data_IF_530155639251
#
_entry.id   IF_530155639251
#
_cell.length_a   1.000
_cell.length_b   1.000
_cell.length_c   1.000
_cell.angle_alpha   90.00
_cell.angle_beta   90.00
_cell.angle_gamma   90.00
#
_symmetry.space_group_name_H-M   'P 1'
#
loop_
_entity.id
_entity.type
_entity.pdbx_description
1 polymer ?
#
# COMPACT_ATOMS: atom_id res chain seq x y z
N UNK A 1 43.49 -68.17 2.84
CA UNK A 1 44.40 -67.21 4.17
C UNK A 1 43.11 -66.21 4.94
N UNK A 2 42.37 -66.08 5.41
CA UNK A 2 42.14 -64.90 7.03
C UNK A 2 42.99 -64.30 7.79
N UNK A 3 43.06 -63.25 7.79
CA UNK A 3 41.80 -62.48 8.63
C UNK A 3 41.68 -60.98 8.23
N UNK A 4 40.78 -60.49 8.00
CA UNK A 4 39.68 -59.52 9.23
C UNK A 4 40.41 -58.78 10.17
N UNK A 5 39.93 -57.54 10.11
CA UNK A 5 40.11 -56.36 10.92
C UNK A 5 38.76 -55.77 10.71
N UNK A 6 37.71 -55.35 11.52
CA UNK A 6 36.72 -54.42 11.65
C UNK A 6 37.50 -53.24 12.31
N UNK A 7 37.02 -52.08 12.27
CA UNK A 7 37.34 -51.21 13.24
C UNK A 7 35.91 -50.07 12.82
N UNK A 8 34.97 -50.58 13.65
CA UNK A 8 34.14 -49.03 13.87
C UNK A 8 34.50 -48.15 13.96
N UNK A 9 34.03 -47.04 13.66
CA UNK A 9 34.30 -44.96 14.21
C UNK A 9 32.51 -45.03 14.30
N UNK A 10 32.34 -44.77 15.38
CA UNK A 10 30.92 -44.22 16.11
C UNK A 10 31.18 -42.75 15.63
N UNK A 11 30.51 -42.22 14.56
CA UNK A 11 30.42 -40.28 13.80
C UNK A 11 29.75 -39.99 14.68
N UNK A 12 30.26 -39.67 15.96
CA UNK A 12 29.74 -38.81 17.37
C UNK A 12 29.23 -37.34 16.16
N UNK A 13 27.79 -37.61 16.93
CA UNK A 13 26.45 -36.40 16.61
C UNK A 13 27.28 -35.80 17.63
N UNK A 14 27.17 -34.42 16.85
CA UNK A 14 27.85 -32.70 16.93
C UNK A 14 26.49 -32.09 16.92
N UNK A 15 25.91 -32.79 18.06
CA UNK A 15 24.88 -31.34 18.40
C UNK A 15 25.11 -29.74 18.25
N UNK A 16 25.14 -29.15 17.39
CA UNK A 16 25.32 -28.08 17.91
C UNK A 16 23.90 -27.51 18.53
N UNK A 17 23.86 -26.76 19.76
CA UNK A 17 23.41 -26.68 20.59
C UNK A 17 23.14 -25.05 19.75
N UNK A 18 21.85 -25.23 19.05
CA UNK A 18 21.43 -23.44 18.95
C UNK A 18 21.28 -22.69 20.15
N UNK A 19 21.45 -21.76 20.51
CA UNK A 19 21.50 -21.25 21.21
C UNK A 19 20.23 -19.73 20.70
N UNK A 20 19.55 -20.42 21.58
CA UNK A 20 17.95 -19.10 21.07
C UNK A 20 18.19 -18.04 21.52
N UNK A 21 19.01 -17.12 20.61
CA UNK A 21 19.10 -15.72 20.74
C UNK A 21 18.08 -15.18 21.20
N UNK A 22 17.68 -14.84 22.20
CA UNK A 22 16.79 -13.82 23.14
C UNK A 22 16.64 -12.87 22.15
N UNK A 23 15.65 -12.36 21.52
CA UNK A 23 15.07 -11.19 20.65
C UNK A 23 14.97 -9.70 22.03
N UNK A 24 16.02 -9.39 21.70
CA UNK A 24 16.52 -8.16 22.58
C UNK A 24 15.65 -7.33 22.02
N UNK A 25 14.68 -6.64 22.92
CA UNK A 25 13.39 -5.42 22.84
C UNK A 25 14.93 -4.16 22.02
N UNK A 26 14.61 -3.93 20.85
CA UNK A 26 15.12 -2.51 20.03
C UNK A 26 15.37 -1.69 21.54
N UNK A 27 16.81 -1.74 21.61
CA UNK A 27 17.54 -0.43 21.91
C UNK A 27 17.05 0.71 21.22
N UNK A 28 16.22 1.84 21.72
CA UNK A 28 16.37 2.97 21.17
C UNK A 28 17.72 4.15 20.59
N UNK A 29 18.28 3.63 19.77
CA UNK A 29 19.38 4.20 19.23
C UNK A 29 19.51 5.66 19.71
N UNK A 30 20.83 5.96 20.42
CA UNK A 30 21.03 7.89 20.33
C UNK A 30 20.39 8.40 19.31
N UNK A 31 20.67 7.47 18.46
CA UNK A 31 20.46 8.78 16.62
C UNK A 31 18.71 9.06 16.75
N UNK A 32 17.88 8.53 17.71
CA UNK A 32 16.64 8.29 17.84
C UNK A 32 16.10 9.80 17.57
N UNK A 33 16.88 10.54 19.05
CA UNK A 33 16.98 11.89 19.07
C UNK A 33 16.89 13.00 18.12
N UNK A 34 17.76 12.42 16.77
CA UNK A 34 17.80 13.44 16.14
C UNK A 34 17.35 13.43 14.54
N UNK A 35 16.05 11.60 14.80
CA UNK A 35 15.12 11.76 13.79
C UNK A 35 13.80 12.65 13.72
N UNK A 36 13.45 13.00 12.42
CA UNK A 36 12.41 14.36 12.30
C UNK A 36 11.92 13.52 11.26
N UNK A 37 10.16 13.30 10.89
CA UNK A 37 9.88 13.13 10.09
C UNK A 37 8.83 14.08 9.78
N UNK A 38 9.08 14.06 8.12
CA UNK A 38 7.62 14.51 7.38
C UNK A 38 6.65 13.76 6.58
N UNK A 39 5.61 13.78 7.55
CA UNK A 39 4.68 12.94 6.41
C UNK A 39 3.93 13.57 5.43
N UNK A 40 3.80 13.22 4.43
CA UNK A 40 3.14 13.92 3.51
C UNK A 40 1.88 13.57 3.22
N UNK A 41 0.73 14.26 3.41
CA UNK A 41 -0.42 14.02 3.51
C UNK A 41 -0.86 13.77 2.45
N UNK A 42 -1.67 12.64 1.48
CA UNK A 42 -2.75 13.28 0.36
C UNK A 42 -4.38 13.37 1.07
N UNK A 43 -4.51 14.46 0.53
CA UNK A 43 -6.01 15.05 0.75
C UNK A 43 -7.26 14.82 -0.44
N UNK A 44 -8.46 14.97 -0.87
CA UNK A 44 -9.09 15.07 -1.89
C UNK A 44 -10.15 15.66 -1.17
N UNK A 45 -10.49 16.73 -1.88
CA UNK A 45 -11.93 17.46 -1.21
C UNK A 45 -12.14 17.89 0.22
N UNK A 46 -10.81 18.41 0.61
CA UNK A 46 -10.86 18.65 2.31
C UNK A 46 -11.23 17.33 3.11
N UNK A 47 -10.65 15.96 2.38
CA UNK A 47 -10.71 14.71 3.37
C UNK A 47 -9.41 14.02 3.07
N UNK A 48 -8.86 13.39 4.26
CA UNK A 48 -7.50 12.33 4.10
C UNK A 48 -7.59 11.61 3.42
N UNK A 49 -6.84 11.22 3.07
CA UNK A 49 -6.82 9.41 2.15
C UNK A 49 -6.59 8.80 2.85
N UNK A 50 -6.66 7.43 2.81
CA UNK A 50 -6.09 6.73 3.91
C UNK A 50 -4.87 5.71 3.35
N UNK A 51 -4.29 6.26 2.12
CA UNK A 51 -2.52 6.28 2.22
C UNK A 51 -1.93 7.19 3.21
N UNK A 52 -2.60 8.03 3.38
CA UNK A 52 -1.93 9.55 5.03
C UNK A 52 -1.66 8.25 6.15
N UNK A 53 -2.68 7.78 6.70
CA UNK A 53 -2.63 7.20 7.50
C UNK A 53 -1.83 5.62 7.49
N UNK A 54 -1.10 5.59 6.36
CA UNK A 54 -0.31 4.43 6.33
C UNK A 54 0.98 4.94 6.13
N UNK A 55 1.18 6.22 5.93
CA UNK A 55 2.59 7.14 6.18
C UNK A 55 2.66 7.53 7.35
N UNK A 56 1.75 8.02 8.03
CA UNK A 56 1.88 7.99 9.25
C UNK A 56 2.31 6.91 10.61
N UNK A 57 2.18 5.75 10.15
CA UNK A 57 2.26 4.47 10.65
C UNK A 57 3.63 3.90 10.42
N UNK A 58 4.09 4.30 9.31
CA UNK A 58 5.27 3.95 8.72
C UNK A 58 6.55 5.20 9.41
N UNK A 59 6.14 6.10 9.69
CA UNK A 59 6.55 7.57 10.42
C UNK A 59 6.96 7.13 12.03
N UNK A 60 5.74 6.84 12.38
CA UNK A 60 5.77 6.31 13.64
C UNK A 60 6.67 5.36 14.21
N UNK A 61 6.60 4.23 13.28
CA UNK A 61 7.76 3.16 13.18
C UNK A 61 9.41 3.49 13.65
N UNK A 62 9.53 4.48 12.89
CA UNK A 62 11.08 5.06 12.83
C UNK A 62 11.33 5.55 13.89
N UNK A 63 10.55 6.57 14.70
CA UNK A 63 10.05 7.04 16.03
C UNK A 63 11.02 8.73 15.57
N UNK A 64 11.23 8.77 16.96
CA UNK A 64 11.33 10.66 16.51
C UNK A 64 9.57 11.44 16.37
N UNK A 65 9.95 12.83 16.49
CA UNK A 65 8.50 13.39 15.89
C UNK A 65 8.01 13.13 14.65
N UNK A 66 7.06 13.38 14.13
CA UNK A 66 6.33 13.25 13.46
C UNK A 66 5.93 14.60 13.21
N UNK A 67 5.80 15.15 12.04
CA UNK A 67 4.76 16.46 11.62
C UNK A 67 4.64 15.75 10.64
N UNK A 68 2.77 16.52 10.17
CA UNK A 68 2.07 16.31 9.14
C UNK A 68 2.91 17.28 7.99
N UNK A 69 2.18 17.27 6.98
CA UNK A 69 2.29 18.35 5.71
C UNK A 69 1.17 18.32 5.01
N UNK A 70 0.38 19.31 4.63
CA UNK A 70 -1.14 19.15 3.85
C UNK A 70 -0.53 20.84 2.91
N UNK A 71 -1.16 20.81 2.05
CA UNK A 71 -1.52 21.79 0.95
C UNK A 71 -2.97 21.76 -0.02
N UNK A 72 -3.50 22.97 -0.18
CA UNK A 72 -4.89 22.69 -1.03
C UNK A 72 -5.65 23.88 -0.84
N UNK A 73 -6.56 23.92 -0.91
CA UNK A 73 -7.75 25.30 -1.09
C UNK A 73 -8.24 24.68 0.55
N UNK A 74 -8.36 25.77 1.56
CA UNK A 74 -8.95 25.55 2.75
C UNK A 74 -8.52 24.48 3.93
N UNK A 75 -7.40 23.95 3.36
CA UNK A 75 -6.95 22.79 4.34
C UNK A 75 -6.81 22.59 5.63
N UNK A 76 -6.70 23.76 6.15
CA UNK A 76 -6.25 24.16 7.65
C UNK A 76 -7.62 23.74 8.00
N UNK A 77 -8.84 24.37 7.74
CA UNK A 77 -10.73 23.87 8.54
C UNK A 77 -10.70 22.81 8.07
N UNK A 78 -10.06 21.81 7.26
CA UNK A 78 -10.80 20.71 6.76
C UNK A 78 -9.96 19.22 7.25
N UNK A 79 -8.86 18.90 6.26
CA UNK A 79 -7.89 17.71 6.39
C UNK A 79 -6.46 17.80 7.31
N UNK A 80 -5.97 19.16 7.26
CA UNK A 80 -5.54 19.27 8.76
C UNK A 80 -5.70 19.46 10.14
N UNK A 81 -7.31 20.10 10.18
CA UNK A 81 -7.79 19.96 11.14
C UNK A 81 -8.34 18.60 11.37
N UNK A 82 -8.55 17.44 10.62
CA UNK A 82 -8.43 16.12 10.80
C UNK A 82 -7.87 15.95 10.74
N UNK A 83 -6.05 16.06 10.22
CA UNK A 83 -4.69 15.40 10.73
C UNK A 83 -4.72 15.70 12.33
N UNK A 84 -4.70 16.78 12.97
CA UNK A 84 -4.41 17.55 14.07
C UNK A 84 -5.12 16.29 15.05
N UNK A 85 -5.93 15.79 14.86
CA UNK A 85 -6.99 14.70 15.74
C UNK A 85 -6.12 13.43 15.78
N UNK A 86 -5.30 12.94 14.83
CA UNK A 86 -4.52 11.30 14.58
C UNK A 86 -3.41 11.83 15.68
N UNK A 87 -3.48 10.87 16.77
CA UNK A 87 -2.75 10.27 17.65
C UNK A 87 -1.31 10.02 17.20
N UNK A 88 -0.04 10.50 17.73
CA UNK A 88 1.18 10.98 17.36
C UNK A 88 1.98 11.57 16.56
N UNK A 89 1.16 12.36 16.26
CA UNK A 89 1.45 13.31 15.33
C UNK A 89 2.02 14.68 16.13
N UNK A 90 3.29 15.34 15.79
CA UNK A 90 3.32 16.53 16.87
C UNK A 90 2.92 17.41 16.35
N UNK A 91 2.91 18.29 14.97
CA UNK A 91 2.63 19.37 14.28
C UNK A 91 1.90 18.96 13.10
N UNK A 92 1.27 19.31 12.62
CA UNK A 92 0.45 19.79 11.67
C UNK A 92 1.22 20.93 10.50
N UNK A 93 1.84 21.20 9.69
CA UNK A 93 2.41 22.16 8.72
C UNK A 93 1.16 21.96 7.67
N UNK A 94 0.67 22.66 7.08
CA UNK A 94 -0.52 23.47 6.16
C UNK A 94 0.02 24.91 5.81
N UNK A 95 -0.21 24.40 4.09
CA UNK A 95 -0.03 25.35 3.26
C UNK A 95 -1.44 26.00 2.40
N UNK A 96 -2.11 27.20 2.37
CA UNK A 96 -3.40 27.12 1.99
C UNK A 96 -3.19 27.88 0.41
N UNK A 97 -3.46 27.44 -0.59
CA UNK A 97 -3.70 28.24 -1.82
C UNK A 97 -4.96 27.43 -2.95
N UNK A 98 -5.50 27.65 -3.80
CA UNK A 98 -6.03 26.82 -4.70
C UNK A 98 -4.87 26.52 -5.69
N UNK A 99 -3.85 26.48 -5.57
CA UNK A 99 -2.68 26.36 -6.77
C UNK A 99 -2.35 24.80 -6.27
N UNK A 100 -2.56 24.56 -5.06
CA UNK A 100 -1.91 23.15 -4.71
C UNK A 100 -3.77 22.21 -4.75
N UNK A 101 -4.40 22.53 -4.84
CA UNK A 101 -5.88 21.70 -5.02
C UNK A 101 -5.34 20.23 -5.27
N UNK A 102 -5.02 20.20 -6.62
CA UNK A 102 -4.83 19.76 -7.62
C UNK A 102 -3.77 18.66 -7.45
N UNK A 103 -2.54 18.75 -6.97
CA UNK A 103 -1.34 18.27 -6.43
C UNK A 103 -0.78 17.73 -7.22
N UNK A 104 -0.90 18.85 -8.23
CA UNK A 104 0.52 19.31 -9.55
C UNK A 104 1.71 18.57 -9.12
N UNK A 105 2.80 18.27 -9.23
CA UNK A 105 4.11 18.17 -9.05
C UNK A 105 4.88 18.88 -9.51
N UNK A 106 4.66 20.30 -10.18
CA UNK A 106 5.41 20.80 -10.78
C UNK A 106 5.52 21.74 -9.77
N UNK A 107 4.40 22.26 -9.14
CA UNK A 107 4.24 23.61 -8.28
C UNK A 107 4.30 22.99 -6.55
N UNK A 108 3.79 21.74 -6.45
CA UNK A 108 3.82 20.94 -4.85
C UNK A 108 5.43 20.35 -4.79
N UNK A 109 6.45 19.70 -5.54
CA UNK A 109 7.41 19.65 -5.09
C UNK A 109 8.66 20.59 -4.70
N UNK A 110 7.95 22.00 -5.29
CA UNK A 110 9.37 22.85 -4.86
C UNK A 110 8.22 23.51 -3.67
N UNK A 111 7.43 23.54 -3.34
CA UNK A 111 6.72 24.02 -1.95
C UNK A 111 7.45 23.27 -1.23
N UNK A 112 7.16 21.66 -1.74
CA UNK A 112 7.20 20.93 -0.26
C UNK A 112 8.83 20.56 0.38
N UNK A 113 9.81 21.08 -0.93
CA UNK A 113 11.40 21.01 -0.28
C UNK A 113 11.73 22.49 0.16
N UNK A 114 11.14 23.34 -0.06
CA UNK A 114 10.95 24.76 0.97
C UNK A 114 11.15 24.31 2.47
N UNK A 115 9.62 23.42 2.62
CA UNK A 115 9.21 23.48 3.90
C UNK A 115 10.10 22.33 4.69
N UNK A 116 10.56 21.07 3.67
CA UNK A 116 11.23 20.10 4.31
C UNK A 116 12.59 21.03 4.70
N UNK A 117 13.73 21.62 4.58
CA UNK A 117 14.89 22.34 4.66
C UNK A 117 14.48 23.27 5.85
N UNK A 118 13.51 24.14 5.66
CA UNK A 118 12.88 25.11 7.28
C UNK A 118 12.72 24.23 8.22
N UNK A 119 12.28 23.32 7.99
CA UNK A 119 11.73 21.99 9.54
C UNK A 119 13.22 21.03 9.49
N UNK A 120 14.06 21.07 8.74
CA UNK A 120 15.66 20.33 9.53
C UNK A 120 15.29 18.96 8.84
N UNK A 121 13.98 18.24 7.77
CA UNK A 121 13.73 16.69 8.25
C UNK A 121 14.80 15.78 7.79
N UNK A 122 14.54 14.79 8.17
CA UNK A 122 15.51 13.79 8.01
C UNK A 122 14.83 12.95 7.32
N UNK A 123 13.62 12.74 6.88
CA UNK A 123 12.82 11.36 6.83
C UNK A 123 11.41 12.02 6.10
N UNK A 124 11.25 11.80 4.63
CA UNK A 124 9.97 12.65 4.03
C UNK A 124 9.36 11.16 3.54
N UNK A 125 8.17 11.19 3.85
CA UNK A 125 7.23 9.82 3.71
C UNK A 125 5.61 10.40 3.06
N UNK A 126 5.72 9.76 2.19
CA UNK A 126 3.74 9.49 1.97
C UNK A 126 3.37 7.46 1.47
N UNK A 127 2.27 7.80 1.30
CA UNK A 127 1.47 6.81 0.56
C UNK A 127 2.30 6.71 -0.55
N UNK A 128 2.71 5.21 -0.90
CA UNK A 128 3.04 4.13 -2.63
C UNK A 128 1.61 4.69 -3.41
N UNK A 129 0.91 5.99 -3.34
CA UNK A 129 -0.48 6.51 -3.92
C UNK A 129 -0.30 7.12 -5.66
N UNK A 130 -0.75 7.10 -6.03
CA UNK A 130 -0.73 7.68 -7.05
C UNK A 130 -0.14 9.26 -7.15
N UNK A 131 -0.69 9.82 -6.21
CA UNK A 131 0.04 11.10 -5.39
C UNK A 131 1.30 11.40 -5.01
N UNK A 132 1.67 10.15 -4.25
CA UNK A 132 3.02 10.15 -4.25
C UNK A 132 4.41 9.15 -4.52
N UNK A 133 3.33 8.58 -5.58
CA UNK A 133 4.57 8.12 -6.89
C UNK A 133 4.90 9.54 -8.14
N UNK A 134 4.25 10.35 -8.12
CA UNK A 134 3.90 11.43 -9.03
C UNK A 134 5.47 12.61 -8.64
N UNK A 135 4.69 12.94 -6.96
CA UNK A 135 5.16 13.87 -5.70
C UNK A 135 6.79 13.80 -5.92
N UNK A 136 7.09 12.67 -5.28
CA UNK A 136 7.93 11.99 -4.61
C UNK A 136 9.29 11.89 -4.92
N UNK A 137 9.82 11.28 -6.13
CA UNK A 137 10.74 11.11 -6.97
C UNK A 137 11.49 12.64 -7.56
N UNK A 138 10.28 13.63 -7.82
CA UNK A 138 10.76 14.95 -8.20
C UNK A 138 11.70 15.62 -7.16
N UNK A 139 10.46 15.44 -5.42
CA UNK A 139 10.97 16.37 -4.38
C UNK A 139 12.39 15.91 -4.19
N UNK A 140 13.02 14.43 -4.42
CA UNK A 140 13.95 13.76 -4.21
C UNK A 140 15.04 13.95 -4.95
N UNK A 141 14.90 14.20 -6.72
CA UNK A 141 15.92 14.58 -7.54
C UNK A 141 16.40 16.58 -7.32
N UNK A 142 15.07 17.07 -6.90
CA UNK A 142 15.18 18.63 -6.35
C UNK A 142 16.64 18.35 -4.69
N UNK A 143 16.10 17.82 -4.33
CA UNK A 143 16.91 17.19 -2.88
C UNK A 143 18.47 16.85 -2.94
N UNK A 144 18.78 16.26 -4.42
CA UNK A 144 19.90 15.33 -4.79
C UNK A 144 19.97 14.07 -4.08
N UNK A 145 19.26 13.47 -3.41
CA UNK A 145 18.88 12.10 -2.97
C UNK A 145 18.13 11.30 -3.78
N UNK A 146 18.49 9.27 -3.39
CA UNK A 146 17.96 8.64 -3.69
C UNK A 146 16.89 8.72 -2.58
N UNK A 147 15.42 8.47 -4.12
CA UNK A 147 13.94 8.19 -3.30
C UNK A 147 14.03 6.56 -3.36
N UNK A 148 13.69 5.65 -2.02
CA UNK A 148 13.18 4.58 -1.78
C UNK A 148 11.62 4.37 -1.82
N UNK A 149 11.34 3.58 -2.96
CA UNK A 149 9.84 3.00 -3.57
C UNK A 149 9.04 2.13 -2.95
N UNK A 150 7.83 2.37 -2.43
CA UNK A 150 7.27 1.19 -2.21
C UNK A 150 7.34 0.05 -0.79
N UNK A 151 7.98 0.53 -0.03
CA UNK A 151 8.85 0.06 1.30
C UNK A 151 7.38 -0.54 1.82
N UNK A 152 7.89 -2.25 2.15
CA UNK A 152 6.50 -2.57 2.98
C UNK A 152 7.16 -2.99 4.33
N UNK A 153 8.48 -2.57 4.56
CA UNK A 153 9.17 -2.68 5.67
C UNK A 153 10.33 -1.56 6.40
N UNK A 154 11.03 -1.18 7.64
CA UNK A 154 11.81 -0.31 8.41
C UNK A 154 12.33 -1.22 9.42
N UNK A 155 13.87 -1.48 9.05
CA UNK A 155 14.65 -2.55 9.50
C UNK A 155 15.67 -0.90 10.58
N UNK A 156 15.67 -0.15 10.26
CA UNK A 156 16.41 0.85 10.74
C UNK A 156 16.07 2.32 10.42
N UNK A 157 16.55 3.17 10.68
CA UNK A 157 16.40 4.43 10.40
C UNK A 157 17.23 4.83 8.97
N UNK A 158 17.74 3.77 8.28
CA UNK A 158 18.16 4.09 6.96
C UNK A 158 18.28 3.39 6.11
N UNK A 159 17.47 2.00 6.61
CA UNK A 159 17.35 0.55 5.98
C UNK A 159 15.89 0.27 6.02
N UNK A 160 15.68 -0.07 4.10
CA UNK A 160 14.08 -0.35 4.10
C UNK A 160 14.07 -1.77 3.66
N UNK A 161 12.57 -2.44 3.79
CA UNK A 161 12.48 -3.52 2.89
C UNK A 161 11.68 -3.34 1.90
N UNK A 162 11.83 -3.35 1.06
CA UNK A 162 10.69 -3.38 -0.14
C UNK A 162 10.64 -4.50 -1.06
N UNK A 163 9.33 -4.93 -1.98
CA UNK A 163 9.31 -5.69 -3.02
C UNK A 163 9.98 -5.59 -4.53
N UNK A 164 10.56 -6.37 -5.46
CA UNK A 164 10.76 -5.91 -6.41
C UNK A 164 10.24 -7.02 -7.61
N UNK A 165 10.17 -6.90 -8.97
CA UNK A 165 10.25 -7.91 -9.59
C UNK A 165 8.60 -8.88 -9.24
N UNK A 166 7.72 -7.51 -9.48
CA UNK A 166 6.22 -8.36 -8.83
C UNK A 166 6.18 -8.91 -7.96
N UNK A 167 6.87 -8.58 -6.83
CA UNK A 167 7.27 -9.38 -5.55
C UNK A 167 7.86 -10.17 -5.35
N UNK A 168 8.28 -10.84 -6.27
CA UNK A 168 9.24 -12.14 -6.30
C UNK A 168 10.96 -12.10 -5.96
N UNK A 169 11.13 -11.02 -5.67
CA UNK A 169 12.11 -11.05 -4.98
C UNK A 169 11.68 -9.58 -3.60
N UNK A 170 12.63 -10.12 -2.55
CA UNK A 170 12.30 -9.00 -1.47
C UNK A 170 13.53 -8.12 -0.99
N UNK A 171 14.00 -7.07 -1.56
CA UNK A 171 15.28 -6.18 -1.60
C UNK A 171 15.37 -5.32 0.32
N UNK A 172 16.35 -5.49 0.92
CA UNK A 172 16.83 -4.46 1.98
C UNK A 172 17.69 -3.32 1.23
N UNK A 173 17.40 -2.33 1.09
CA UNK A 173 18.49 -1.32 1.22
C UNK A 173 18.43 -0.25 2.15
N UNK A 174 19.65 0.07 2.23
CA UNK A 174 20.70 1.01 3.03
C UNK A 174 20.57 2.34 2.10
N UNK A 175 19.61 3.36 2.62
CA UNK A 175 20.53 4.89 1.91
C UNK A 175 21.38 5.14 2.91
N UNK A 176 22.34 6.03 2.44
CA UNK A 176 23.73 6.48 2.58
C UNK A 176 23.05 8.29 2.75
N UNK A 177 21.85 8.21 2.21
CA UNK A 177 21.65 9.77 1.82
C UNK A 177 21.28 10.18 3.21
N UNK A 178 21.67 11.99 3.37
CA UNK A 178 21.31 12.66 4.68
C UNK A 178 19.57 12.63 5.31
N UNK A 179 19.08 12.50 4.00
CA UNK A 179 17.57 12.59 4.00
C UNK A 179 16.70 11.48 3.29
N UNK A 180 16.22 11.08 3.78
CA UNK A 180 15.47 9.33 3.02
C UNK A 180 14.07 10.15 2.45
N UNK A 181 14.03 9.89 1.88
CA UNK A 181 12.65 10.14 0.71
C UNK A 181 12.38 8.92 0.46
N UNK A 182 11.06 8.31 0.69
CA UNK A 182 10.21 7.00 1.05
C UNK A 182 8.67 7.20 0.40
N UNK A 183 8.52 6.40 -0.02
CA UNK A 183 6.93 6.15 -0.49
C UNK A 183 6.72 4.38 0.41
N UNK A 184 5.64 4.61 0.98
CA UNK A 184 5.31 3.35 1.53
C UNK A 184 3.52 2.90 1.18
N UNK A 185 3.73 0.86 0.87
CA UNK A 185 3.07 -0.06 1.04
C UNK A 185 2.26 0.48 1.91
N UNK A 186 0.54 0.92 1.72
CA UNK A 186 -0.43 1.23 2.28
C UNK A 186 -1.02 -0.24 3.07
N UNK A 187 -1.02 -1.49 2.35
CA UNK A 187 -1.54 -2.40 3.29
C UNK A 187 0.08 -3.51 4.06
N UNK A 188 0.98 -2.93 4.09
CA UNK A 188 2.03 -3.20 4.53
C UNK A 188 2.16 -2.44 6.65
N UNK A 189 1.40 -1.32 6.21
CA UNK A 189 1.54 -0.36 7.18
C UNK A 189 0.12 -0.03 7.80
N UNK A 190 -0.24 -1.24 8.57
CA UNK A 190 -1.98 -0.33 9.05
C UNK A 190 -2.19 0.56 9.41
N UNK A 191 -2.78 1.49 9.12
CA UNK A 191 -3.25 3.04 9.10
C UNK A 191 -3.49 2.90 10.98
N UNK A 192 -3.29 3.98 11.42
CA UNK A 192 -3.33 4.95 12.97
C UNK A 192 -4.21 5.65 13.45
N UNK A 193 -5.08 4.71 14.79
CA UNK A 193 -5.97 5.61 15.07
C UNK A 193 -5.82 7.23 14.77
N UNK A 194 -7.22 7.78 14.22
CA UNK A 194 -7.95 8.87 13.79
C UNK A 194 -8.10 10.20 15.02
N UNK A 195 -7.67 9.47 16.05
CA UNK A 195 -8.70 10.31 17.51
C UNK A 195 -7.75 10.31 18.18
N UNK A 196 -7.97 11.44 19.06
CA UNK A 196 -6.64 11.16 20.29
C UNK A 196 -5.25 11.67 20.17
N UNK A 197 -5.27 12.72 18.92
CA UNK A 197 -3.97 13.48 19.34
C UNK A 197 -4.60 14.81 19.40
N UNK A 198 -3.72 15.53 19.29
CA UNK A 198 -3.69 17.50 19.37
C UNK A 198 -2.96 18.13 19.02
N UNK A 199 -2.01 17.79 17.98
CA UNK A 199 -1.31 18.01 16.99
C UNK A 199 -1.36 19.77 16.54
N UNK A 200 -0.70 20.95 16.65
CA UNK A 200 -0.89 21.98 16.43
C UNK A 200 -0.74 22.50 15.05
N UNK A 201 -1.34 23.10 14.41
CA UNK A 201 -1.85 23.47 12.81
C UNK A 201 -0.66 24.28 12.77
N UNK A 202 0.29 24.69 12.30
CA UNK A 202 1.33 25.92 11.60
C UNK A 202 1.08 26.13 10.14
N UNK A 203 1.32 27.41 10.11
CA UNK A 203 2.00 27.90 8.73
C UNK A 203 2.98 27.36 8.05
N UNK A 204 3.05 27.01 7.31
CA UNK A 204 4.08 25.95 5.95
C UNK A 204 4.63 27.35 5.49
N UNK A 205 5.82 27.36 4.22
CA UNK A 205 6.18 28.51 3.95
C UNK A 205 5.25 28.13 2.51
N UNK A 206 5.14 28.93 1.44
CA UNK A 206 4.45 29.28 0.54
C UNK A 206 5.59 30.00 -0.98
N UNK A 207 6.34 28.02 -1.69
CA UNK A 207 6.88 28.68 -2.48
C UNK A 207 6.55 29.60 -3.83
N UNK A 208 5.22 29.84 -4.21
CA UNK A 208 4.67 30.34 -5.27
C UNK A 208 5.07 29.53 -5.87
N UNK A 209 5.79 28.94 -6.29
CA UNK A 209 5.96 27.98 -7.77
C UNK A 209 5.45 27.93 -8.56
N UNK A 210 5.42 28.53 -9.88
CA UNK A 210 4.41 28.35 -10.80
C UNK A 210 3.90 26.66 -11.44
N UNK A 211 2.91 26.77 -12.04
CA UNK A 211 2.55 25.16 -12.45
C UNK A 211 2.99 25.41 -13.81
N UNK A 212 3.83 24.80 -14.68
CA UNK A 212 4.03 24.49 -15.97
C UNK A 212 2.79 23.65 -16.53
N UNK A 213 2.04 23.03 -16.45
CA UNK A 213 1.09 22.37 -16.40
C UNK A 213 -0.28 22.74 -15.62
N UNK A 214 -1.40 22.77 -16.09
CA UNK A 214 -2.70 22.94 -15.80
C UNK A 214 -3.59 21.78 -15.57
N UNK A 215 -4.69 21.71 -14.75
CA UNK A 215 -5.18 20.35 -14.52
C UNK A 215 -6.72 21.22 -15.28
N UNK A 216 -6.90 20.34 -16.15
CA UNK A 216 -8.09 20.35 -16.82
C UNK A 216 -9.70 20.14 -16.53
N UNK A 217 -9.55 18.51 -16.27
CA UNK A 217 -11.20 18.19 -15.94
C UNK A 217 -10.29 16.82 -15.53
N UNK A 218 -11.45 15.84 -14.66
CA UNK A 218 -11.06 14.52 -14.16
C UNK A 218 -12.75 14.04 -14.29
N UNK A 219 -12.78 12.61 -14.50
CA UNK A 219 -14.03 11.80 -14.33
C UNK A 219 -13.79 10.63 -13.20
N UNK A 220 -14.49 11.01 -12.32
CA UNK A 220 -14.31 9.56 -11.05
C UNK A 220 -15.44 9.18 -10.71
N UNK A 221 -15.22 7.77 -11.08
CA UNK A 221 -16.04 6.73 -10.69
C UNK A 221 -16.43 6.60 -9.35
N UNK A 222 -18.02 6.91 -9.20
CA UNK A 222 -18.63 7.21 -8.22
C UNK A 222 -18.75 5.81 -8.14
N UNK A 223 -18.40 5.07 -6.69
CA UNK A 223 -19.40 3.61 -5.82
C UNK A 223 -19.46 4.08 -4.94
N UNK A 224 -21.04 3.18 -4.11
CA UNK A 224 -21.48 3.09 -2.57
C UNK A 224 -20.55 2.31 -2.65
N UNK A 225 -19.82 1.22 -3.12
CA UNK A 225 -19.28 -0.02 -2.66
C UNK A 225 -17.59 0.72 -2.03
N UNK A 226 -17.01 -0.36 -0.98
CA UNK A 226 -15.76 0.16 -0.12
C UNK A 226 -14.82 0.68 -1.32
N UNK A 227 -14.12 1.10 -0.97
CA UNK A 227 -12.68 1.89 -1.66
C UNK A 227 -11.86 0.07 -1.78
N UNK A 228 -11.22 -0.82 -3.03
CA UNK A 228 -10.69 -1.38 -3.13
C UNK A 228 -9.42 -1.65 -2.88
N UNK A 229 -8.52 -0.92 -2.79
CA UNK A 229 -7.07 -0.48 -1.82
C UNK A 229 -7.61 -0.70 -0.10
N UNK A 230 -8.88 -0.26 0.23
CA UNK A 230 -8.98 -0.59 2.16
C UNK A 230 -10.03 -1.91 2.42
N UNK A 231 -10.76 -2.44 0.94
CA UNK A 231 -11.87 -3.33 1.59
C UNK A 231 -11.24 -4.24 2.25
N UNK A 232 -12.04 -4.71 3.45
CA UNK A 232 -11.84 -5.86 4.12
C UNK A 232 -12.17 -7.45 3.32
N UNK A 233 -12.86 -7.15 2.22
CA UNK A 233 -13.06 -8.10 1.55
C UNK A 233 -13.34 -7.74 0.02
N UNK A 234 -12.82 -8.69 -1.32
CA UNK A 234 -12.60 -8.26 -1.84
C UNK A 234 -13.19 -9.41 -3.23
N UNK A 235 -14.09 -9.35 -4.45
CA UNK A 235 -14.19 -10.04 -5.48
C UNK A 235 -14.30 -9.61 -6.52
N UNK A 236 -13.03 -10.63 -7.11
CA UNK A 236 -12.62 -10.39 -8.36
C UNK A 236 -13.21 -11.01 -9.51
N UNK A 237 -13.40 -10.24 -10.50
CA UNK A 237 -13.68 -10.89 -11.73
C UNK A 237 -12.62 -10.71 -13.07
N UNK A 238 -12.49 -12.07 -13.98
CA UNK A 238 -11.77 -12.14 -15.04
C UNK A 238 -11.99 -12.16 -16.34
N UNK A 239 -11.26 -12.46 -16.82
CA UNK A 239 -11.74 -12.76 -18.54
C UNK A 239 -12.53 -13.78 -18.50
N UNK A 240 -12.69 -14.79 -17.61
CA UNK A 240 -13.79 -15.65 -17.81
C UNK A 240 -15.60 -15.29 -17.71
N UNK A 241 -15.91 -13.98 -17.73
CA UNK A 241 -17.34 -13.37 -17.33
C UNK A 241 -17.62 -13.17 -19.04
N UNK A 242 -16.62 -13.12 -19.73
CA UNK A 242 -16.78 -12.69 -21.03
C UNK A 242 -17.89 -11.86 -21.52
N UNK A 243 -18.27 -10.44 -20.73
CA UNK A 243 -18.81 -9.54 -21.25
C UNK A 243 -19.16 -8.58 -20.03
N UNK A 244 -19.79 -7.62 -20.07
CA UNK A 244 -19.36 -6.09 -18.88
C UNK A 244 -20.98 -7.08 -18.30
N UNK A 245 -21.61 -7.21 -19.26
CA UNK A 245 -23.60 -7.59 -18.08
C UNK A 245 -23.13 -8.91 -17.52
N UNK A 246 -22.65 -9.83 -17.54
CA UNK A 246 -22.16 -11.17 -16.94
C UNK A 246 -21.67 -10.55 -16.44
N UNK A 247 -20.24 -9.49 -16.42
CA UNK A 247 -19.56 -9.46 -15.12
C UNK A 247 -20.36 -8.67 -14.38
N UNK A 248 -21.06 -7.79 -14.61
CA UNK A 248 -22.01 -7.06 -13.60
C UNK A 248 -23.26 -7.99 -12.90
N UNK A 249 -23.58 -8.93 -13.73
CA UNK A 249 -24.60 -10.23 -13.40
C UNK A 249 -24.12 -10.94 -12.07
N UNK A 250 -22.74 -11.35 -12.31
CA UNK A 250 -22.52 -12.43 -11.53
C UNK A 250 -21.46 -11.76 -10.72
N UNK A 251 -20.92 -10.60 -10.36
CA UNK A 251 -20.10 -9.68 -9.16
C UNK A 251 -20.68 -9.57 -8.06
N UNK A 252 -22.11 -8.17 -8.57
CA UNK A 252 -22.54 -7.35 -7.98
C UNK A 252 -23.36 -8.31 -6.96
N UNK A 253 -24.17 -9.51 -7.32
CA UNK A 253 -24.43 -9.89 -5.66
C UNK A 253 -23.79 -10.77 -4.98
N UNK A 254 -23.05 -11.16 -5.50
CA UNK A 254 -21.56 -11.85 -4.80
C UNK A 254 -21.20 -10.95 -3.83
N UNK A 255 -20.17 -9.50 -4.07
CA UNK A 255 -20.01 -8.56 -3.21
C UNK A 255 -21.36 -7.92 -2.34
N UNK A 256 -22.34 -7.63 -2.49
CA UNK A 256 -23.05 -7.48 -1.91
C UNK A 256 -23.48 -8.05 -1.14
N UNK A 257 -23.56 -9.55 -0.86
CA UNK A 257 -23.83 -10.33 0.17
C UNK A 257 -22.49 -10.70 1.08
N UNK A 258 -21.76 -10.03 0.49
CA UNK A 258 -20.10 -10.54 1.36
C UNK A 258 -19.94 -9.26 1.94
N UNK A 259 -20.43 -7.66 1.66
CA UNK A 259 -20.15 -6.48 1.95
C UNK A 259 -18.89 -6.11 1.06
N UNK A 260 -18.38 -6.93 0.43
CA UNK A 260 -17.73 -6.82 -0.68
C UNK A 260 -16.97 -5.59 -1.30
N UNK A 261 -15.86 -4.86 -1.87
CA UNK A 261 -15.39 -4.79 -2.82
C UNK A 261 -15.35 -5.58 -4.29
N UNK A 262 -15.72 -4.48 -5.30
CA UNK A 262 -15.34 -5.46 -6.80
C UNK A 262 -13.87 -5.03 -7.39
N UNK A 263 -13.55 -6.29 -7.40
CA UNK A 263 -12.08 -5.91 -8.49
C UNK A 263 -12.19 -6.63 -9.79
N UNK A 264 -10.96 -6.36 -10.90
CA UNK A 264 -11.13 -7.12 -11.91
C UNK A 264 -9.45 -7.15 -12.35
N UNK A 265 -9.57 -8.63 -13.27
CA UNK A 265 -7.96 -8.76 -13.63
C UNK A 265 -7.57 -7.54 -14.73
N UNK A 266 -6.83 -7.55 -15.42
CA UNK A 266 -6.59 -6.72 -16.87
C UNK A 266 -7.20 -6.80 -17.76
N UNK A 267 -7.19 -8.03 -17.74
CA UNK A 267 -7.66 -8.90 -18.93
C UNK A 267 -9.60 -8.64 -18.94
N UNK A 268 -9.74 -8.14 -17.93
CA UNK A 268 -11.71 -8.04 -18.02
C UNK A 268 -11.36 -6.24 -18.13
N UNK A 269 -10.54 -5.67 -18.09
CA UNK A 269 -10.32 -4.39 -18.25
C UNK A 269 -10.32 -3.86 -19.33
N UNK A 270 -9.34 -4.84 -20.31
CA UNK A 270 -9.08 -4.22 -21.49
C UNK A 270 -9.60 -4.61 -22.36
N UNK A 271 -10.58 -5.93 -22.44
CA UNK A 271 -12.40 -6.35 -23.30
C UNK A 271 -13.48 -5.09 -22.02
N UNK A 272 -13.07 -4.37 -21.71
CA UNK A 272 -14.33 -3.41 -21.97
C UNK A 272 -15.24 -4.24 -20.39
N UNK A 273 -15.18 -4.68 -19.38
CA UNK A 273 -16.56 -5.76 -18.26
C UNK A 273 -15.75 -4.49 -17.53
N UNK A 274 -14.74 -4.39 -17.42
CA UNK A 274 -14.45 -3.39 -15.68
C UNK A 274 -14.13 -2.13 -15.86
N UNK A 275 -13.70 -0.92 -15.10
CA UNK A 275 -13.55 0.00 -15.54
C UNK A 275 -12.20 -0.10 -14.78
N UNK A 276 -11.17 0.57 -15.40
CA UNK A 276 -9.67 0.30 -15.09
C UNK A 276 -9.28 1.03 -13.55
N UNK A 277 -10.07 1.54 -12.57
CA UNK A 277 -10.08 1.75 -11.38
C UNK A 277 -10.52 0.40 -10.58
N UNK A 278 -11.06 -0.73 -10.95
CA UNK A 278 -10.96 -1.79 -10.41
C UNK A 278 -10.05 -2.68 -10.63
N UNK A 279 -9.02 -2.33 -11.68
CA UNK A 279 -7.99 -3.19 -11.46
C UNK A 279 -7.44 -3.67 -10.48
N UNK A 280 -7.05 -4.90 -10.02
CA UNK A 280 -5.94 -5.73 -9.07
C UNK A 280 -4.83 -6.11 -10.01
N UNK A 281 -3.90 -5.46 -9.64
CA UNK A 281 -2.28 -6.37 -10.22
C UNK A 281 -1.36 -5.26 -9.98
N UNK A 282 0.02 -5.39 -10.45
CA UNK A 282 1.78 -4.67 -10.65
C UNK A 282 1.12 -3.55 -11.32
N UNK A 283 0.02 -3.16 -12.20
CA UNK A 283 -0.13 -1.98 -13.24
C UNK A 283 -1.50 -1.60 -12.50
N UNK A 284 -2.41 -1.94 -11.56
CA UNK A 284 -3.03 -2.06 -10.95
C UNK A 284 -2.87 -1.24 -9.49
N UNK A 285 -4.34 -1.57 -8.61
CA UNK A 285 -4.47 -1.58 -7.54
C UNK A 285 -3.96 -2.70 -6.58
N UNK A 286 -2.70 -2.56 -6.00
CA UNK A 286 -2.27 -3.65 -4.95
C UNK A 286 -3.06 -3.69 -3.85
N UNK A 287 -3.86 -4.76 -3.25
CA UNK A 287 -4.64 -5.19 -1.95
C UNK A 287 -4.53 -6.61 -1.14
N UNK A 288 -4.86 -5.90 -0.08
CA UNK A 288 -4.60 -7.52 0.76
C UNK A 288 -5.41 -7.32 2.17
N UNK A 289 -7.09 -7.69 1.46
CA UNK A 289 -7.76 -8.13 2.24
C UNK A 289 -7.75 -9.83 3.27
N UNK A 290 -8.82 -9.01 3.83
CA UNK A 290 -8.95 -10.46 4.68
C UNK A 290 -9.14 -12.14 3.63
N UNK A 291 -10.33 -11.42 2.97
CA UNK A 291 -11.15 -12.50 1.61
C UNK A 291 -10.38 -11.82 0.58
N UNK A 292 -9.61 -12.36 -0.66
CA UNK A 292 -9.71 -12.28 -2.19
C UNK A 292 -10.82 -13.55 -2.76
N UNK A 293 -12.07 -13.22 -2.94
CA UNK A 293 -12.40 -14.12 -3.97
C UNK A 293 -12.42 -13.88 -5.44
N UNK A 294 -11.72 -14.86 -5.87
CA UNK A 294 -11.44 -14.73 -7.63
C UNK A 294 -12.32 -15.56 -8.43
N UNK A 295 -12.95 -15.15 -9.37
CA UNK A 295 -13.97 -15.85 -10.28
C UNK A 295 -13.67 -15.98 -12.14
N UNK A 296 -13.12 -16.86 -11.95
CA UNK A 296 -12.62 -16.69 -13.75
C UNK A 296 -11.25 -15.73 -13.97
N UNK A 297 -10.46 -16.04 -13.21
CA UNK A 297 -8.91 -15.87 -13.18
C UNK A 297 -8.53 -16.28 -13.30
N UNK A 298 -6.94 -16.16 -13.88
CA UNK A 298 -6.43 -17.52 -14.33
C UNK A 298 -4.72 -17.40 -13.17
N UNK A 299 -4.56 -16.47 -13.01
CA UNK A 299 -3.60 -16.18 -11.67
C UNK A 299 -2.18 -15.36 -12.58
N UNK A 300 -2.32 -14.70 -13.25
CA UNK A 300 -1.01 -14.39 -13.91
C UNK A 300 -0.31 -13.75 -12.99
N UNK A 301 1.48 -13.73 -12.94
CA UNK A 301 2.04 -13.29 -12.42
C UNK A 301 1.70 -11.51 -11.72
N UNK A 302 1.71 -10.83 -12.81
CA UNK A 302 1.00 -9.63 -12.83
C UNK A 302 -0.32 -9.57 -11.84
N UNK A 303 -0.66 -10.08 -11.83
CA UNK A 303 -2.37 -9.92 -11.10
C UNK A 303 -2.01 -10.40 -9.42
N UNK A 304 -0.96 -11.25 -9.77
CA UNK A 304 -1.10 -11.93 -8.19
C UNK A 304 -0.30 -10.94 -7.17
N UNK A 305 1.00 -10.27 -8.16
CA UNK A 305 1.45 -8.94 -7.66
C UNK A 305 0.31 -8.13 -6.80
N UNK A 306 -0.64 -8.09 -7.16
CA UNK A 306 -1.48 -7.17 -6.31
C UNK A 306 -2.51 -7.47 -4.88
N UNK A 307 -2.61 -8.75 -5.16
CA UNK A 307 -3.45 -9.59 -4.27
C UNK A 307 -3.00 -10.82 -3.62
N UNK A 308 -1.61 -11.19 -3.79
CA UNK A 308 -0.69 -12.62 -3.18
C UNK A 308 -0.89 -12.48 -1.46
N UNK A 309 -0.84 -11.57 -1.01
CA UNK A 309 -0.90 -10.87 0.26
C UNK A 309 -2.15 -10.93 1.27
N UNK A 310 -3.35 -11.02 0.16
CA UNK A 310 -4.44 -11.56 0.88
C UNK A 310 -4.36 -12.40 2.07
N UNK A 311 -5.58 -12.67 3.49
CA UNK A 311 -5.28 -13.74 4.17
C UNK A 311 -5.69 -14.97 3.64
N UNK A 312 -6.83 -14.98 2.98
CA UNK A 312 -7.56 -15.85 2.70
C UNK A 312 -7.52 -16.00 1.34
N UNK A 313 -7.14 -16.19 0.24
CA UNK A 313 -7.92 -16.16 -1.05
C UNK A 313 -8.11 -18.12 -1.51
N UNK A 314 -9.55 -17.16 -2.06
CA UNK A 314 -10.58 -18.29 -3.03
C UNK A 314 -10.45 -18.27 -4.32
N UNK A 315 -10.74 -19.21 -5.19
CA UNK A 315 -10.90 -19.25 -6.69
C UNK A 315 -11.99 -19.86 -7.22
N UNK A 316 -12.68 -19.76 -7.55
CA UNK A 316 -13.68 -20.73 -8.86
C UNK A 316 -13.09 -20.66 -10.45
N UNK A 317 -12.63 -21.47 -10.99
CA UNK A 317 -12.07 -21.52 -12.32
C UNK A 317 -12.93 -23.11 -12.40
N UNK A 318 -12.95 -22.62 -14.03
CA UNK A 318 -13.11 -24.48 -14.78
C UNK A 318 -11.87 -25.14 -15.14
N UNK A 319 -11.39 -24.44 -15.26
CA UNK A 319 -9.69 -25.08 -15.29
C UNK A 319 -8.87 -25.97 -14.15
N UNK A 320 -8.72 -26.72 -13.73
CA UNK A 320 -7.98 -27.51 -12.53
C UNK A 320 -6.82 -26.62 -12.54
N UNK A 321 -5.88 -26.28 -13.74
CA UNK A 321 -4.49 -26.24 -14.10
C UNK A 321 -4.10 -24.69 -13.85
N UNK A 322 -5.35 -24.06 -13.85
CA UNK A 322 -4.78 -22.47 -13.62
C UNK A 322 -4.61 -22.33 -12.55
N UNK A 323 -3.07 -21.50 -12.93
CA UNK A 323 -2.14 -20.64 -12.05
C UNK A 323 -2.56 -20.31 -10.91
N UNK A 324 -3.55 -19.75 -10.21
CA UNK A 324 -4.44 -19.13 -9.21
C UNK A 324 -4.17 -20.30 -8.75
N UNK A 325 -4.84 -21.62 -8.66
CA UNK A 325 -4.83 -22.63 -7.65
C UNK A 325 -3.52 -22.62 -6.63
N UNK A 326 -2.32 -22.34 -7.56
CA UNK A 326 -0.92 -22.78 -6.80
C UNK A 326 -0.37 -21.54 -5.80
N UNK A 327 -2.08 -20.89 -5.23
CA UNK A 327 -1.47 -19.60 -4.46
C UNK A 327 -2.92 -19.41 -3.80
N UNK A 328 -4.07 -20.28 -4.33
CA UNK A 328 -5.18 -19.98 -3.77
C UNK A 328 -5.75 -21.17 -2.57
N UNK A 329 -5.84 -20.43 -0.84
CA UNK A 329 -6.04 -21.47 -0.03
C UNK A 329 -7.30 -22.34 -0.08
N UNK A 330 -8.34 -22.16 -1.04
CA UNK A 330 -9.43 -22.27 -1.23
C UNK A 330 -9.88 -22.55 -2.53
N UNK A 331 -9.87 -23.73 -3.15
CA UNK A 331 -9.96 -23.81 -4.87
C UNK A 331 -11.64 -24.65 -5.31
N UNK A 332 -12.33 -23.97 -6.30
CA UNK A 332 -13.33 -24.50 -6.86
C UNK A 332 -13.15 -24.89 -8.08
N UNK A 333 -13.30 -26.24 -8.94
CA UNK A 333 -13.03 -26.32 -9.70
C UNK A 333 -14.29 -26.49 -10.43
N UNK A 334 -15.12 -25.66 -11.60
CA UNK A 334 -16.24 -25.14 -12.11
C UNK A 334 -16.37 -23.92 -12.86
N UNK A 335 -17.94 -24.28 -13.42
CA UNK A 335 -18.32 -23.23 -13.93
C UNK A 335 -18.66 -21.97 -12.99
N UNK A 336 -18.16 -20.53 -13.30
CA UNK A 336 -17.99 -19.94 -12.40
C UNK A 336 -20.01 -18.93 -12.90
N UNK A 337 -20.42 -19.21 -13.93
CA UNK A 337 -21.65 -19.15 -14.06
C UNK A 337 -22.73 -20.08 -13.57
N UNK A 338 -22.05 -21.22 -12.95
CA UNK A 338 -23.40 -22.12 -11.98
C UNK A 338 -23.11 -21.72 -10.96
N UNK A 339 -21.72 -21.63 -10.37
CA UNK A 339 -20.86 -21.73 -9.06
C UNK A 339 -20.97 -20.39 -8.01
N UNK A 340 -20.71 -19.21 -8.96
CA UNK A 340 -20.99 -18.51 -8.46
C UNK A 340 -22.24 -17.79 -7.88
N UNK A 341 -23.45 -18.29 -8.81
CA UNK A 341 -24.60 -18.23 -7.92
C UNK A 341 -25.16 -18.36 -6.83
N UNK A 342 -24.46 -19.84 -7.02
CA UNK A 342 -25.22 -21.29 -5.84
C UNK A 342 -24.24 -20.51 -4.63
N UNK A 343 -23.42 -19.89 -4.87
CA UNK A 343 -22.42 -19.91 -3.29
C UNK A 343 -23.50 -18.37 -3.06
N UNK A 344 -23.60 -17.39 -3.79
CA UNK A 344 -24.46 -16.54 -3.47
C UNK A 344 -25.48 -16.35 -2.72
N UNK A 345 -26.48 -17.39 -3.31
CA UNK A 345 -28.12 -17.81 -2.75
C UNK A 345 -27.46 -18.58 -1.25
N UNK A 346 -26.56 -19.49 -1.08
CA UNK A 346 -26.05 -19.73 0.29
C UNK A 346 -25.58 -19.07 1.28
N UNK A 347 -25.01 -17.81 0.43
CA UNK A 347 -24.14 -16.76 1.68
C UNK A 347 -25.68 -15.86 1.66
N UNK A 348 -26.90 -15.49 1.28
CA UNK A 348 -28.13 -14.89 1.81
C UNK A 348 -28.59 -15.79 2.56
N UNK A 349 -28.50 -17.00 2.86
CA UNK A 349 -29.11 -17.82 3.65
C UNK A 349 -28.75 -18.14 5.45
N UNK A 350 -27.39 -17.68 5.33
CA UNK A 350 -26.56 -17.96 6.20
C UNK A 350 -26.47 -16.81 7.53
#
# INVERSE_FOLDING_TARGET
MIPIARSSVLRAARSQIYTARTLTSPTSSALARLLSTLAVLEQRDGKLQNSSLSAIAAAQKLGGPVTAFLAGTGVKGTSAAEAAKIKGLDKVVAVESDAYEKGLPENYAPLLVENIKKGEYTHIIAGHSAFGKSLLPRVAALLDVQQVSDITGIESEDTFVRPIYAGNAILTVQSSDNIKVITVRGTAFQGVETEGGSAEIVDGVDSNAPAQTEWVSEELTKSERPDLATATRVVSGGRGLKSKEEFDRIMQPLADSLGAAIGASRAAVDSGFADNSLQVGQTGKNVAPQLYLCAGISGAIQHLAGMKDSKVIAAINKDPEAPIFQVADVGLVGDLFEKVPELTEKLKSA
#
